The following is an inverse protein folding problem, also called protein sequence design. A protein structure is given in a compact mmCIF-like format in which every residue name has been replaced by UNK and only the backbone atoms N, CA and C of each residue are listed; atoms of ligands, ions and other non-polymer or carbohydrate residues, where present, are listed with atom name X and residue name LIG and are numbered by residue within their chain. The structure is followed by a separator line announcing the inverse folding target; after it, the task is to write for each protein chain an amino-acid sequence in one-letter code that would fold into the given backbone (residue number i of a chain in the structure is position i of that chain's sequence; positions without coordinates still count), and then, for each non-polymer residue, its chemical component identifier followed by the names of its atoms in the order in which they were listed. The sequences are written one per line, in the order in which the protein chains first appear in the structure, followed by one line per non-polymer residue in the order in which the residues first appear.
data_IF_636218687910
#
_entry.id   IF_636218687910
#
_cell.length_a   1.000
_cell.length_b   1.000
_cell.length_c   1.000
_cell.angle_alpha   90.00
_cell.angle_beta   90.00
_cell.angle_gamma   90.00
#
_symmetry.space_group_name_H-M   'P 1'
#
loop_
_entity.id
_entity.type
_entity.pdbx_description
1 polymer ?
#
# COMPACT_ATOMS: atom_id res chain seq x y z
N UNK A 1 -32.07 -15.67 17.27
CA UNK A 1 -30.16 -15.99 17.50
C UNK A 1 -30.55 -15.68 18.97
N UNK A 2 -30.53 -16.07 20.26
CA UNK A 2 -30.23 -15.67 21.36
C UNK A 2 -30.07 -17.14 21.98
N UNK A 3 -29.18 -17.01 22.91
CA UNK A 3 -28.68 -18.03 23.56
C UNK A 3 -27.00 -18.10 23.49
N UNK A 4 -25.91 -17.77 22.68
CA UNK A 4 -24.72 -17.98 23.26
C UNK A 4 -24.36 -17.61 24.19
N UNK A 5 -23.96 -18.36 25.44
CA UNK A 5 -23.13 -18.46 26.45
C UNK A 5 -22.03 -18.18 26.33
N UNK A 6 -20.94 -17.16 26.27
CA UNK A 6 -19.78 -16.59 26.36
C UNK A 6 -19.33 -16.51 27.58
N UNK A 7 -18.39 -17.78 28.24
CA UNK A 7 -17.40 -17.38 29.26
C UNK A 7 -16.31 -17.22 28.83
N UNK A 8 -15.69 -16.23 29.48
CA UNK A 8 -14.09 -15.73 29.58
C UNK A 8 -13.03 -16.79 29.98
N UNK A 9 -12.64 -17.65 29.28
CA UNK A 9 -11.67 -18.69 30.07
C UNK A 9 -10.72 -18.21 30.64
N UNK A 10 -10.28 -16.61 30.69
CA UNK A 10 -9.27 -16.09 31.76
C UNK A 10 -9.98 -14.80 32.23
N UNK A 11 -9.45 -14.40 33.34
CA UNK A 11 -9.73 -13.07 33.99
C UNK A 11 -9.71 -11.89 32.91
N UNK A 12 -9.93 -11.14 33.00
CA UNK A 12 -9.72 -9.89 32.24
C UNK A 12 -8.04 -8.92 31.95
N UNK A 13 -7.48 -9.01 33.20
CA UNK A 13 -5.89 -8.77 33.29
C UNK A 13 -5.45 -10.00 32.35
N UNK A 14 -5.42 -11.34 32.71
CA UNK A 14 -4.48 -11.92 31.97
C UNK A 14 -4.83 -12.05 30.23
N UNK A 15 -6.37 -11.76 29.88
CA UNK A 15 -6.37 -11.08 28.99
C UNK A 15 -5.67 -10.05 28.23
N UNK A 16 -5.71 -9.02 29.31
CA UNK A 16 -4.71 -8.16 28.30
C UNK A 16 -3.43 -7.96 28.80
N UNK A 17 -2.82 -9.10 28.89
CA UNK A 17 -1.27 -9.40 29.73
C UNK A 17 -1.10 -10.06 28.54
N UNK A 18 -2.03 -11.39 27.90
CA UNK A 18 -1.84 -12.27 26.75
C UNK A 18 -2.16 -11.15 26.14
N UNK A 19 -3.08 -9.74 25.32
CA UNK A 19 -2.75 -9.37 24.15
C UNK A 19 -1.68 -8.35 24.26
N UNK A 20 -1.41 -7.98 25.22
CA UNK A 20 0.20 -6.81 25.34
C UNK A 20 1.41 -7.82 24.90
N UNK A 21 1.45 -9.10 25.14
CA UNK A 21 2.40 -10.14 24.89
C UNK A 21 2.51 -10.59 23.69
N UNK A 22 1.26 -10.47 23.06
CA UNK A 22 1.08 -11.23 21.59
C UNK A 22 1.39 -10.07 20.32
N UNK A 23 1.19 -8.53 20.84
CA UNK A 23 1.29 -7.39 20.70
C UNK A 23 2.60 -7.04 20.08
N UNK A 24 3.37 -7.37 21.48
CA UNK A 24 4.99 -7.16 21.63
C UNK A 24 5.26 -8.36 20.59
N UNK A 25 5.17 -9.77 21.04
CA UNK A 25 6.03 -10.97 20.16
C UNK A 25 5.97 -10.55 18.07
N UNK A 26 4.11 -10.20 18.04
CA UNK A 26 4.10 -10.03 16.55
C UNK A 26 4.64 -7.91 15.95
N UNK A 27 5.05 -7.43 16.91
CA UNK A 27 5.84 -6.04 16.93
C UNK A 27 7.37 -6.43 16.57
N UNK A 28 7.85 -7.61 17.00
CA UNK A 28 9.12 -8.05 17.08
C UNK A 28 9.68 -8.73 15.52
N UNK A 29 8.49 -9.77 15.44
CA UNK A 29 8.27 -10.52 14.28
C UNK A 29 8.18 -9.67 13.08
N UNK A 30 7.26 -8.57 13.12
CA UNK A 30 7.14 -7.48 11.80
C UNK A 30 8.05 -6.68 11.22
N UNK A 31 8.90 -6.36 12.71
CA UNK A 31 10.74 -6.11 12.31
C UNK A 31 11.51 -6.43 12.42
N UNK A 32 11.90 -7.17 12.57
CA UNK A 32 12.76 -9.00 11.87
C UNK A 32 12.64 -8.80 10.21
N UNK A 33 11.80 -9.41 9.98
CA UNK A 33 10.87 -9.70 8.74
C UNK A 33 11.11 -8.56 7.98
N UNK A 34 11.05 -7.30 8.39
CA UNK A 34 11.41 -5.99 7.67
C UNK A 34 13.32 -5.77 7.36
N UNK A 35 13.59 -5.64 8.68
CA UNK A 35 14.91 -5.74 8.58
C UNK A 35 15.58 -6.84 7.56
N UNK A 36 15.13 -8.13 7.54
CA UNK A 36 15.99 -8.97 6.61
C UNK A 36 15.60 -8.32 5.36
N UNK A 37 14.24 -8.18 4.70
CA UNK A 37 14.08 -7.87 3.55
C UNK A 37 14.86 -6.73 3.25
N UNK A 38 14.78 -5.51 3.76
CA UNK A 38 16.38 -4.44 3.94
C UNK A 38 17.49 -5.21 3.53
N UNK A 39 17.99 -6.01 4.12
CA UNK A 39 19.53 -6.07 4.51
C UNK A 39 19.86 -7.03 3.49
N UNK A 40 19.06 -7.82 2.26
CA UNK A 40 18.77 -8.73 1.13
C UNK A 40 18.97 -7.74 0.31
N UNK A 41 18.46 -6.60 -0.32
CA UNK A 41 18.12 -5.11 -0.78
C UNK A 41 19.72 -4.47 -0.51
N UNK A 42 20.20 -4.98 0.18
CA UNK A 42 21.84 -4.47 0.48
C UNK A 42 21.74 -3.30 1.54
N UNK A 43 20.97 -2.57 1.93
CA UNK A 43 20.85 -1.73 3.03
C UNK A 43 21.33 -2.26 4.91
N UNK A 44 22.16 -1.12 4.94
CA UNK A 44 22.05 -1.55 6.50
C UNK A 44 21.54 -1.46 7.50
N UNK A 45 21.66 -2.00 8.37
CA UNK A 45 20.69 -1.96 9.40
C UNK A 45 19.64 -0.45 9.95
N UNK A 46 20.88 0.48 10.22
CA UNK A 46 20.78 1.54 10.69
C UNK A 46 19.55 2.22 9.32
N UNK A 47 19.94 1.83 7.96
CA UNK A 47 19.07 2.44 7.20
C UNK A 47 17.77 1.97 6.86
N UNK A 48 18.14 0.54 6.91
CA UNK A 48 16.59 -0.21 6.62
C UNK A 48 15.27 0.49 7.95
N UNK A 49 16.18 0.44 9.20
CA UNK A 49 15.38 1.40 10.46
C UNK A 49 14.81 2.60 10.05
N UNK A 50 15.52 3.37 9.31
CA UNK A 50 15.21 4.54 9.08
C UNK A 50 14.31 4.67 7.92
N UNK A 51 14.32 3.97 7.34
CA UNK A 51 13.42 3.85 5.98
C UNK A 51 11.86 3.23 6.84
N UNK A 52 11.96 2.44 7.43
CA UNK A 52 11.50 2.12 7.79
C UNK A 52 10.28 3.53 8.73
N UNK A 53 10.82 3.70 9.75
CA UNK A 53 10.35 4.87 10.36
C UNK A 53 9.83 5.72 9.50
N UNK A 54 10.79 6.68 8.45
CA UNK A 54 10.05 7.61 7.74
C UNK A 54 9.48 6.83 6.80
N UNK A 55 8.90 5.72 5.87
CA UNK A 55 7.93 4.90 5.71
C UNK A 55 6.69 4.84 6.86
N UNK A 56 6.94 5.05 7.72
CA UNK A 56 5.68 4.58 8.92
C UNK A 56 5.14 6.33 9.40
N UNK A 57 5.98 7.17 9.44
CA UNK A 57 5.87 8.81 10.04
C UNK A 57 5.24 9.25 8.87
N UNK A 58 5.92 9.29 7.59
CA UNK A 58 5.49 9.52 6.51
C UNK A 58 4.12 9.10 6.00
N UNK A 59 3.54 8.10 6.16
CA UNK A 59 2.37 7.03 5.95
C UNK A 59 1.37 8.31 6.36
N UNK A 60 1.56 9.04 7.32
CA UNK A 60 0.30 10.10 7.46
C UNK A 60 0.21 11.27 6.62
N UNK A 61 1.42 11.07 5.78
CA UNK A 61 1.31 12.70 5.18
C UNK A 61 0.89 12.70 3.77
N UNK A 62 -0.02 13.33 2.67
CA UNK A 62 -0.29 13.08 2.02
C UNK A 62 -0.01 14.71 0.98
N UNK A 63 0.31 15.14 -0.08
CA UNK A 63 1.47 15.82 -0.81
C UNK A 63 0.20 15.94 -2.02
N UNK A 64 -0.65 17.45 -1.98
CA UNK A 64 -1.71 17.40 -2.91
C UNK A 64 -0.84 17.76 -4.33
N UNK A 65 -1.35 17.32 -5.64
CA UNK A 65 -0.82 17.69 -6.65
C UNK A 65 -2.00 18.14 -7.49
N UNK A 66 -3.05 17.29 -7.85
CA UNK A 66 -4.16 17.80 -8.78
C UNK A 66 -5.32 17.81 -8.18
N UNK A 67 -6.54 18.84 -8.39
CA UNK A 67 -7.59 19.06 -8.17
C UNK A 67 -8.22 18.44 -9.94
N UNK A 68 -9.07 17.03 -9.33
CA UNK A 68 -10.12 16.58 -10.87
C UNK A 68 -11.19 16.75 -10.62
N UNK A 69 -11.93 17.64 -11.59
CA UNK A 69 -13.78 17.69 -11.58
C UNK A 69 -14.15 16.43 -11.90
N UNK A 70 -14.94 15.85 -11.28
CA UNK A 70 -15.85 14.65 -11.24
C UNK A 70 -16.96 14.81 -12.25
N UNK A 71 -17.51 13.90 -12.47
CA UNK A 71 -18.78 13.90 -13.46
C UNK A 71 -19.97 13.31 -12.70
N UNK A 72 -19.72 12.92 -11.11
CA UNK A 72 -20.82 12.43 -10.74
C UNK A 72 -20.69 13.42 -9.03
N UNK A 73 -22.18 13.44 -8.67
CA UNK A 73 -22.67 14.32 -7.56
C UNK A 73 -21.96 13.82 -6.76
N UNK A 74 -21.49 14.24 -5.18
CA UNK A 74 -20.57 14.08 -4.13
C UNK A 74 -22.22 13.39 -3.44
N UNK A 75 -22.06 12.31 -2.69
CA UNK A 75 -22.97 12.34 -1.38
C UNK A 75 -22.75 12.54 0.16
N UNK A 76 -22.72 14.16 -0.12
CA UNK A 76 -22.44 14.35 1.37
C UNK A 76 -23.10 13.89 3.02
N UNK A 77 -22.88 13.83 3.50
CA UNK A 77 -23.72 13.45 4.93
C UNK A 77 -23.87 14.58 5.47
N UNK A 78 -24.96 15.46 5.84
CA UNK A 78 -25.71 16.41 6.28
C UNK A 78 -25.88 16.02 7.78
N UNK A 79 -25.46 16.41 9.03
CA UNK A 79 -25.98 16.22 10.10
C UNK A 79 -26.80 17.09 10.75
N UNK A 80 -28.77 16.71 10.45
CA UNK A 80 -29.50 17.60 11.08
C UNK A 80 -29.82 17.05 12.22
N UNK A 81 -30.19 18.42 13.41
CA UNK A 81 -30.61 18.05 14.56
C UNK A 81 -32.40 18.07 14.42
N UNK A 82 -32.72 17.46 15.05
CA UNK A 82 -34.62 17.54 14.99
C UNK A 82 -34.87 17.03 16.36
N UNK A 83 -36.00 17.92 17.16
CA UNK A 83 -36.21 17.09 18.83
C UNK A 83 -34.90 16.77 19.52
N UNK A 84 -33.89 17.26 19.59
CA UNK A 84 -32.71 16.58 20.58
C UNK A 84 -31.82 15.73 19.80
N UNK A 85 -32.80 14.92 18.42
CA UNK A 85 -31.77 13.39 17.99
C UNK A 85 -30.94 14.62 17.13
N UNK A 86 -29.67 13.79 16.74
CA UNK A 86 -29.02 14.20 15.36
C UNK A 86 -29.19 12.68 14.25
N UNK A 87 -30.05 13.40 13.20
CA UNK A 87 -29.71 12.42 11.93
C UNK A 87 -29.10 12.82 10.96
N UNK A 88 -28.35 11.41 10.59
CA UNK A 88 -27.47 11.12 9.49
C UNK A 88 -28.90 11.55 8.50
N UNK A 89 -28.58 12.35 7.71
CA UNK A 89 -29.07 12.43 6.14
C UNK A 89 -28.26 12.59 4.78
N UNK A 90 -28.14 11.41 3.91
CA UNK A 90 -27.47 11.61 2.53
C UNK A 90 -27.82 12.86 2.05
N UNK A 91 -27.22 14.36 1.79
CA UNK A 91 -27.25 15.30 1.47
C UNK A 91 -26.55 14.88 -0.21
N UNK A 92 -27.31 14.56 -1.51
CA UNK A 92 -26.81 15.06 -2.72
C UNK A 92 -26.93 16.85 -2.96
N UNK A 93 -25.60 16.99 -2.67
CA UNK A 93 -25.21 18.61 -2.77
C UNK A 93 -24.80 17.97 -4.75
N UNK A 94 -25.44 19.45 -4.95
CA UNK A 94 -24.72 19.71 -6.69
C UNK A 94 -23.87 20.68 -6.68
N UNK A 95 -23.10 19.80 -5.85
CA UNK A 95 -21.57 21.08 -5.91
C UNK A 95 -20.91 20.67 -7.40
N UNK A 96 -19.94 21.63 -7.85
CA UNK A 96 -19.02 21.10 -8.58
C UNK A 96 -17.77 20.40 -7.71
N UNK A 97 -18.49 19.24 -8.17
CA UNK A 97 -17.37 17.49 -7.69
C UNK A 97 -16.11 17.55 -8.19
N UNK A 98 -15.36 18.43 -6.77
CA UNK A 98 -13.85 18.05 -7.03
C UNK A 98 -13.06 17.42 -6.09
N UNK A 99 -12.50 15.96 -6.91
CA UNK A 99 -11.62 15.56 -5.81
C UNK A 99 -9.78 15.84 -5.79
N UNK A 100 -9.54 16.55 -4.99
CA UNK A 100 -8.52 16.14 -4.75
C UNK A 100 -7.07 15.22 -4.94
N UNK A 101 -6.73 15.01 -6.43
CA UNK A 101 -5.38 14.04 -5.57
C UNK A 101 -4.21 14.61 -5.27
N UNK A 102 -4.00 13.35 -4.41
CA UNK A 102 -2.80 13.42 -3.21
C UNK A 102 -1.66 12.67 -3.85
N UNK A 103 -0.25 12.45 -3.16
CA UNK A 103 0.55 11.18 -3.36
C UNK A 103 1.11 11.43 -1.79
N UNK A 104 1.15 9.93 -1.18
CA UNK A 104 1.51 9.37 0.10
C UNK A 104 3.34 9.53 -0.03
N UNK A 105 3.59 10.26 1.35
CA UNK A 105 4.92 10.28 1.51
C UNK A 105 5.66 8.87 1.96
N UNK A 106 4.85 8.14 2.79
CA UNK A 106 4.93 6.73 3.31
C UNK A 106 5.39 6.03 2.22
N UNK A 107 3.91 5.72 1.25
CA UNK A 107 3.66 4.72 0.43
C UNK A 107 3.61 5.13 -1.29
N UNK A 108 4.24 6.17 -1.05
CA UNK A 108 4.09 6.16 -2.29
C UNK A 108 5.92 6.72 -2.54
N UNK A 109 6.58 8.32 -2.25
CA UNK A 109 7.26 8.75 -1.94
C UNK A 109 8.11 8.32 -2.09
N UNK A 110 8.93 7.65 -1.22
CA UNK A 110 9.87 6.83 -0.22
C UNK A 110 10.13 5.50 -1.18
N UNK A 111 9.33 4.89 -1.48
CA UNK A 111 9.07 3.62 -2.03
C UNK A 111 10.24 4.10 -4.01
N UNK A 112 9.48 5.10 -4.28
CA UNK A 112 10.07 5.71 -5.81
C UNK A 112 11.44 6.11 -5.22
N UNK A 113 11.33 6.63 -4.04
CA UNK A 113 13.04 7.11 -4.16
C UNK A 113 13.80 5.91 -3.63
N UNK A 114 13.57 5.07 -3.01
CA UNK A 114 14.43 3.74 -2.61
C UNK A 114 14.48 3.04 -4.00
N UNK A 115 13.39 2.68 -4.76
CA UNK A 115 13.70 2.04 -6.31
C UNK A 115 14.54 2.83 -6.93
N UNK A 116 14.55 4.46 -7.41
CA UNK A 116 15.72 5.08 -7.60
C UNK A 116 16.87 4.61 -7.53
N UNK A 117 17.44 4.82 -6.36
CA UNK A 117 18.38 4.73 -5.86
C UNK A 117 18.97 3.47 -5.81
N UNK A 118 18.34 2.20 -6.05
CA UNK A 118 18.68 1.20 -6.39
C UNK A 118 19.09 0.83 -7.78
N UNK A 119 17.78 1.56 -8.44
CA UNK A 119 18.04 1.86 -10.32
C UNK A 119 19.66 2.79 -10.33
N UNK A 120 19.81 3.64 -9.37
CA UNK A 120 20.78 4.49 -9.90
C UNK A 120 22.42 3.41 -9.85
N UNK A 121 22.45 2.49 -8.21
CA UNK A 121 23.31 2.01 -7.76
C UNK A 121 23.74 0.37 -8.79
N UNK A 122 22.69 0.17 -9.45
CA UNK A 122 22.58 -0.96 -9.86
C UNK A 122 21.98 -0.74 -11.37
N UNK A 123 23.09 -0.08 -12.40
CA UNK A 123 22.28 0.76 -13.98
C UNK A 123 22.24 -0.93 -14.73
N UNK A 124 22.84 -1.58 -15.00
CA UNK A 124 22.97 -3.16 -15.50
C UNK A 124 21.26 -3.99 -15.13
N UNK A 125 21.04 -3.69 -14.14
CA UNK A 125 19.68 -4.13 -13.36
C UNK A 125 18.38 -3.57 -14.54
N UNK A 126 18.67 -2.38 -14.91
CA UNK A 126 17.37 -1.35 -15.47
C UNK A 126 16.54 -2.10 -16.05
N UNK A 127 17.13 -2.83 -17.08
CA UNK A 127 16.42 -3.50 -18.26
C UNK A 127 15.37 -4.61 -17.24
N UNK A 128 15.67 -5.22 -16.53
CA UNK A 128 15.33 -6.27 -15.72
C UNK A 128 14.41 -6.21 -14.84
N UNK A 129 14.38 -4.30 -14.38
CA UNK A 129 13.99 -3.90 -13.58
C UNK A 129 12.57 -3.39 -14.41
N UNK A 130 12.37 -2.97 -15.24
CA UNK A 130 11.05 -2.19 -15.93
C UNK A 130 10.65 -3.43 -16.95
N UNK A 131 11.26 -4.58 -16.84
CA UNK A 131 10.31 -6.21 -17.58
C UNK A 131 9.25 -6.72 -15.83
N UNK A 132 10.09 -6.56 -14.85
CA UNK A 132 9.55 -6.97 -13.78
C UNK A 132 8.28 -5.67 -13.71
N UNK A 133 8.86 -4.80 -13.74
CA UNK A 133 7.87 -3.28 -13.36
C UNK A 133 6.77 -3.56 -14.27
N UNK A 134 6.76 -3.92 -15.71
CA UNK A 134 5.82 -4.00 -16.90
C UNK A 134 4.97 -5.27 -16.50
N UNK A 135 5.40 -6.13 -15.77
CA UNK A 135 5.07 -7.54 -15.95
C UNK A 135 3.80 -7.43 -14.10
N UNK A 136 4.38 -6.63 -13.49
CA UNK A 136 3.36 -6.12 -11.96
C UNK A 136 2.42 -5.44 -12.12
N UNK A 137 2.75 -4.51 -13.03
CA UNK A 137 1.33 -3.14 -13.53
C UNK A 137 0.82 -3.93 -14.36
N UNK A 138 0.60 -4.77 -15.44
CA UNK A 138 -0.27 -5.43 -16.01
C UNK A 138 -1.34 -6.18 -14.99
N UNK A 139 -0.27 -7.22 -13.91
CA UNK A 139 -1.21 -8.05 -13.25
C UNK A 139 -2.07 -7.53 -11.70
N UNK A 140 -1.10 -6.20 -11.35
CA UNK A 140 -1.72 -5.50 -10.39
C UNK A 140 -3.15 -5.07 -11.23
N UNK A 141 -2.70 -3.96 -12.32
CA UNK A 141 -4.15 -3.38 -12.96
C UNK A 141 -5.35 -4.60 -13.14
N UNK A 142 -4.88 -5.72 -13.51
CA UNK A 142 -6.16 -6.62 -13.82
C UNK A 142 -6.54 -6.41 -12.68
N UNK A 143 -6.18 -6.72 -11.61
CA UNK A 143 -6.78 -7.21 -9.71
C UNK A 143 -7.32 -5.96 -9.28
N UNK A 144 -7.06 -4.57 -9.51
CA UNK A 144 -7.31 -3.67 -8.85
C UNK A 144 -9.00 -3.38 -8.96
N UNK A 145 -9.60 -3.02 -8.05
CA UNK A 145 -10.85 -2.28 -8.03
C UNK A 145 -11.38 -1.48 -7.40
N UNK A 146 -11.18 -0.58 -7.98
CA UNK A 146 -12.15 1.07 -7.55
C UNK A 146 -13.39 0.77 -7.03
N UNK A 147 -13.69 0.94 -5.58
CA UNK A 147 -14.34 0.83 -4.97
C UNK A 147 -15.02 2.62 -4.52
N UNK A 148 -16.46 2.77 -4.63
CA UNK A 148 -16.96 4.14 -4.31
C UNK A 148 -16.64 4.27 -2.88
N UNK A 149 -16.18 5.61 -2.41
CA UNK A 149 -15.68 5.77 -0.80
C UNK A 149 -14.84 4.79 -0.02
N UNK A 150 -14.01 4.70 -0.45
CA UNK A 150 -13.24 3.79 -0.16
C UNK A 150 -11.59 3.62 -1.15
N UNK A 151 -11.61 3.52 -2.49
CA UNK A 151 -9.93 4.03 -2.88
C UNK A 151 -10.06 2.92 -4.00
N UNK A 152 -9.06 2.79 -4.22
CA UNK A 152 -8.63 1.48 -5.80
C UNK A 152 -8.23 0.46 -4.08
N UNK A 153 -8.72 -0.34 -4.48
CA UNK A 153 -8.37 -1.97 -3.30
C UNK A 153 -7.76 -3.03 -4.40
N UNK A 154 -6.36 -3.23 -3.82
CA UNK A 154 -5.73 -4.75 -4.22
C UNK A 154 -6.12 -5.74 -3.19
N UNK A 155 -6.26 -6.87 -3.34
CA UNK A 155 -5.73 -8.26 -2.44
C UNK A 155 -4.35 -7.97 -1.99
N UNK A 156 -4.13 -8.11 -1.16
CA UNK A 156 -3.20 -8.05 -0.57
C UNK A 156 -1.69 -9.05 -0.58
N UNK A 157 -2.10 -9.97 -0.42
CA UNK A 157 -1.00 -10.84 -1.24
C UNK A 157 -0.36 -11.04 -2.63
N UNK A 158 -1.65 -10.73 -3.75
CA UNK A 158 -1.44 -10.36 -5.31
C UNK A 158 -0.13 -10.11 -5.40
N UNK A 159 -0.02 -8.75 -5.32
CA UNK A 159 1.06 -7.70 -5.77
C UNK A 159 2.54 -8.42 -5.66
N UNK A 160 2.66 -8.78 -4.35
CA UNK A 160 3.58 -9.33 -3.90
C UNK A 160 4.27 -10.71 -4.16
N UNK A 161 3.21 -11.35 -4.50
CA UNK A 161 3.57 -13.10 -5.21
C UNK A 161 3.97 -12.52 -7.01
N UNK A 162 2.95 -11.72 -7.22
CA UNK A 162 3.33 -11.04 -8.63
C UNK A 162 4.85 -11.16 -8.93
N UNK A 163 5.27 -9.88 -7.86
CA UNK A 163 6.89 -9.59 -8.01
C UNK A 163 7.20 -10.80 -7.57
N UNK A 164 7.62 -11.81 -6.62
CA UNK A 164 8.11 -12.30 -6.36
C UNK A 164 8.35 -13.50 -7.65
N UNK A 165 7.36 -14.03 -8.24
CA UNK A 165 7.23 -14.52 -9.66
C UNK A 165 7.89 -13.82 -10.86
N UNK A 166 7.90 -12.98 -11.14
CA UNK A 166 8.73 -11.96 -11.70
C UNK A 166 10.00 -11.81 -11.83
N UNK A 167 10.31 -11.76 -10.59
CA UNK A 167 12.07 -11.92 -10.29
C UNK A 167 12.11 -13.63 -10.84
N UNK A 168 12.03 -14.30 -10.07
CA UNK A 168 12.29 -15.45 -10.45
C UNK A 168 12.07 -15.87 -11.63
N UNK A 169 10.89 -15.49 -13.03
CA UNK A 169 10.88 -16.03 -14.14
C UNK A 169 12.38 -15.33 -14.64
N UNK A 170 12.61 -14.12 -14.53
CA UNK A 170 13.73 -13.18 -15.10
C UNK A 170 14.57 -13.45 -15.05
N UNK A 171 15.27 -14.15 -13.35
CA UNK A 171 16.21 -14.86 -13.22
C UNK A 171 16.60 -16.37 -13.92
N UNK A 172 15.62 -16.92 -13.62
CA UNK A 172 15.68 -18.48 -13.78
C UNK A 172 15.67 -18.92 -15.17
N UNK A 173 14.95 -18.25 -15.72
CA UNK A 173 14.44 -18.78 -16.91
C UNK A 173 14.50 -17.87 -18.30
N UNK A 174 14.87 -16.65 -18.08
CA UNK A 174 15.34 -15.15 -18.60
C UNK A 174 16.79 -14.83 -18.46
N UNK A 175 17.58 -15.65 -17.78
CA UNK A 175 19.09 -15.31 -17.65
C UNK A 175 19.45 -13.80 -17.40
N UNK A 176 18.74 -13.39 -16.27
CA UNK A 176 19.15 -12.45 -15.44
C UNK A 176 19.93 -12.75 -14.59
N UNK A 177 20.65 -11.93 -13.89
CA UNK A 177 21.86 -11.87 -13.36
C UNK A 177 21.40 -12.08 -11.62
N UNK A 178 21.36 -13.38 -11.10
CA UNK A 178 20.88 -14.07 -10.03
C UNK A 178 21.36 -12.75 -9.05
N UNK A 179 22.05 -12.01 -8.93
CA UNK A 179 22.58 -10.55 -8.03
C UNK A 179 21.71 -9.17 -8.16
N UNK A 180 20.61 -9.90 -9.08
CA UNK A 180 19.73 -8.47 -9.03
C UNK A 180 18.08 -9.59 -8.72
N UNK A 181 17.70 -10.38 -8.20
CA UNK A 181 16.71 -11.26 -7.60
C UNK A 181 16.12 -10.29 -7.32
N UNK A 182 16.53 -9.69 -5.66
CA UNK A 182 16.09 -8.80 -4.81
C UNK A 182 15.85 -7.71 -4.95
N UNK A 183 16.62 -6.99 -6.22
CA UNK A 183 16.40 -5.47 -6.51
C UNK A 183 15.22 -6.13 -7.65
N UNK A 184 15.14 -6.83 -8.47
CA UNK A 184 13.94 -6.78 -9.31
C UNK A 184 12.89 -7.33 -8.46
N UNK A 185 12.94 -7.91 -7.07
CA UNK A 185 11.51 -8.42 -6.34
C UNK A 185 11.14 -7.39 -5.97
N UNK A 186 12.10 -6.37 -5.27
CA UNK A 186 11.58 -5.11 -4.80
C UNK A 186 11.11 -3.89 -5.51
N UNK A 187 11.76 -3.59 -6.40
CA UNK A 187 11.54 -2.51 -7.54
C UNK A 187 10.02 -2.89 -8.28
N UNK A 188 10.30 -4.01 -8.88
CA UNK A 188 9.05 -4.63 -9.80
C UNK A 188 7.74 -4.55 -8.75
N UNK A 189 7.62 -5.09 -7.35
CA UNK A 189 6.61 -5.00 -6.37
C UNK A 189 6.42 -3.80 -6.06
N UNK A 190 6.91 -2.77 -5.82
CA UNK A 190 6.87 -1.65 -5.64
C UNK A 190 6.38 -0.69 -6.56
N UNK A 191 7.15 -0.17 -7.36
CA UNK A 191 6.71 0.73 -8.68
C UNK A 191 5.77 0.01 -9.27
N UNK A 192 5.77 -1.21 -9.69
CA UNK A 192 4.84 -2.07 -10.25
C UNK A 192 3.30 -2.01 -10.01
N UNK A 193 3.27 -2.01 -8.58
CA UNK A 193 2.08 -2.22 -7.63
C UNK A 193 1.29 -0.71 -7.87
N UNK A 194 2.57 0.03 -7.61
CA UNK A 194 2.17 1.97 -8.06
C UNK A 194 1.50 2.22 -9.05
N UNK A 195 2.06 1.91 -9.76
CA UNK A 195 1.75 1.79 -11.55
C UNK A 195 0.42 1.19 -11.84
N UNK A 196 0.55 0.05 -11.68
CA UNK A 196 -0.38 -1.11 -11.56
C UNK A 196 -2.13 -1.13 -10.89
N UNK A 197 -1.92 -0.81 -9.52
CA UNK A 197 -3.05 -0.21 -9.18
C UNK A 197 -3.49 1.36 -8.80
N UNK A 198 -2.65 2.20 -9.02
CA UNK A 198 -3.03 4.01 -8.90
C UNK A 198 -3.04 4.51 -10.13
N UNK A 199 -1.68 4.44 -10.78
CA UNK A 199 -1.38 5.35 -11.92
C UNK A 199 -2.46 5.04 -12.98
N UNK A 200 -2.38 3.64 -13.23
CA UNK A 200 -3.22 3.10 -14.44
C UNK A 200 -4.98 3.34 -14.43
N UNK A 201 -5.43 3.53 -12.98
CA UNK A 201 -6.53 3.11 -12.91
C UNK A 201 -6.69 5.41 -12.30
N UNK A 202 -6.56 6.01 -12.43
CA UNK A 202 -6.68 7.30 -12.24
C UNK A 202 -7.86 7.50 -12.62
N UNK A 203 -7.84 7.79 -14.29
CA UNK A 203 -9.09 7.65 -14.88
C UNK A 203 -10.98 7.23 -14.36
N UNK A 204 -10.27 6.09 -13.46
CA UNK A 204 -11.98 5.72 -12.49
C UNK A 204 -11.92 6.48 -11.48
N UNK A 205 -10.38 7.09 -10.79
CA UNK A 205 -11.05 7.36 -9.13
C UNK A 205 -11.59 8.96 -9.20
N UNK A 206 -11.72 9.60 -9.90
CA UNK A 206 -12.50 10.84 -10.66
C UNK A 206 -13.51 10.72 -10.53
N UNK A 207 -14.32 9.30 -10.62
CA UNK A 207 -16.02 9.04 -10.53
C UNK A 207 -16.07 8.75 -9.15
N UNK A 208 -15.91 7.99 -8.29
CA UNK A 208 -15.36 7.27 -7.13
C UNK A 208 -16.46 8.49 -6.08
N UNK A 209 -16.24 9.71 -6.45
CA UNK A 209 -17.11 10.34 -5.15
C UNK A 209 -16.41 10.73 -3.82
N UNK A 210 -15.44 10.78 -4.34
CA UNK A 210 -14.42 10.88 -2.47
C UNK A 210 -13.73 12.57 -2.76
N UNK A 211 -13.74 13.19 -1.59
CA UNK A 211 -13.16 14.75 -2.08
C UNK A 211 -11.63 14.30 -2.44
N UNK A 212 -10.91 13.79 -1.30
CA UNK A 212 -9.51 13.32 -1.54
C UNK A 212 -9.22 11.89 -2.17
N UNK A 213 -8.38 11.72 -2.86
CA UNK A 213 -7.73 10.30 -3.46
C UNK A 213 -6.33 10.16 -3.46
N UNK A 214 -5.59 9.52 -2.61
CA UNK A 214 -4.21 9.31 -2.45
C UNK A 214 -3.45 8.08 -3.17
N UNK A 215 -2.51 8.44 -3.69
CA UNK A 215 -1.92 7.24 -4.12
C UNK A 215 -1.00 7.16 -3.56
N UNK A 216 -0.16 6.10 -3.74
CA UNK A 216 0.33 4.87 -2.57
C UNK A 216 -0.41 5.16 -1.00
N UNK A 217 -1.67 5.05 -0.68
CA UNK A 217 -2.54 4.66 0.17
C UNK A 217 -3.30 5.82 0.85
N UNK A 218 -4.12 6.07 1.31
CA UNK A 218 -4.75 7.01 1.87
C UNK A 218 -4.39 7.59 3.52
N UNK A 219 -3.39 7.28 4.16
CA UNK A 219 -3.16 7.11 5.47
C UNK A 219 -3.12 5.76 6.37
N UNK A 220 -2.79 4.73 5.87
CA UNK A 220 -2.21 3.21 5.47
C UNK A 220 -1.44 3.05 5.51
N UNK A 221 -0.59 2.40 6.35
CA UNK A 221 0.73 1.64 6.09
C UNK A 221 0.88 0.95 4.51
N UNK A 222 1.32 1.43 3.18
CA UNK A 222 0.97 1.11 1.86
C UNK A 222 0.64 -0.43 1.77
N UNK A 223 0.25 -0.83 0.70
CA UNK A 223 0.52 -2.33 0.02
C UNK A 223 1.35 -1.86 -0.86
N UNK A 224 1.62 -0.76 -1.47
CA UNK A 224 2.56 -0.60 -2.53
C UNK A 224 4.28 -0.44 -1.58
N UNK A 225 4.55 -0.21 -0.48
CA UNK A 225 5.60 -0.07 -0.04
C UNK A 225 5.89 -2.07 0.78
N UNK A 226 4.86 -2.54 1.19
CA UNK A 226 5.15 -3.84 1.49
C UNK A 226 5.14 -4.84 0.80
N UNK A 227 4.73 -4.27 -0.23
CA UNK A 227 4.76 -5.19 -1.89
C UNK A 227 5.84 -5.98 -2.21
N UNK A 228 6.79 -4.55 -1.98
CA UNK A 228 8.05 -5.08 -2.18
C UNK A 228 8.69 -5.81 -1.27
N UNK A 229 8.30 -5.22 -0.04
CA UNK A 229 8.99 -5.87 1.06
C UNK A 229 9.14 -7.67 1.15
N UNK A 230 7.52 -7.82 0.92
CA UNK A 230 6.93 -9.34 0.76
C UNK A 230 7.68 -9.88 -0.17
N UNK A 231 7.70 -9.23 -1.60
CA UNK A 231 8.17 -10.04 -2.69
C UNK A 231 9.69 -10.56 -2.16
N UNK A 232 10.60 -9.44 -1.88
CA UNK A 232 11.94 -9.93 -1.65
C UNK A 232 12.24 -10.88 -0.56
N UNK A 233 11.23 -11.07 0.77
CA UNK A 233 11.16 -12.22 1.63
C UNK A 233 10.76 -13.53 0.80
N UNK A 234 10.26 -13.28 -0.44
CA UNK A 234 9.63 -14.51 -0.98
C UNK A 234 10.29 -15.32 -1.91
N UNK A 235 11.79 -14.66 -2.36
CA UNK A 235 13.06 -15.13 -3.31
C UNK A 235 13.94 -15.33 -2.89
#
# INVERSE_FOLDING_TARGET
MENRLVYNPVGLLFTLLLAFLLFVVVGFLFLDLARTAFTLIGFTWSEALLVLLLSLLGSGINIPIKTMKCNTPMVSERYVRAFGITYRIPVVENRDCSTILAVNVGGAVIPIVISALLLYEFPAALKYAIAGILFVALITNRIARPIKGLGIVTPALLPPLAAALGAIILVYFLNAPHQFIFLIAYVGGTLGTLIGADVLNLNKIKDMGAPIASIGGAGTFDGVFLSGLIAVLLV
#
